data_IF_422023041630
#
_entry.id   IF_422023041630
#
_cell.length_a   1.000
_cell.length_b   1.000
_cell.length_c   1.000
_cell.angle_alpha   90.00
_cell.angle_beta   90.00
_cell.angle_gamma   90.00
#
_symmetry.space_group_name_H-M   'P 1'
#
loop_
_entity.id
_entity.type
_entity.pdbx_description
1 polymer ?
#
# COMPACT_ATOMS: atom_id res chain seq x y z
N UNK A 1 9.65 24.74 -56.08
CA UNK A 1 9.27 24.20 -54.98
C UNK A 1 8.84 22.58 -55.19
N UNK A 2 9.64 22.42 -53.21
CA UNK A 2 10.09 21.10 -53.29
C UNK A 2 8.28 20.94 -52.23
N UNK A 3 7.55 19.94 -52.25
CA UNK A 3 6.51 19.40 -51.18
C UNK A 3 7.22 18.93 -50.26
N UNK A 4 6.93 19.16 -49.26
CA UNK A 4 7.54 18.24 -48.02
C UNK A 4 6.40 17.23 -47.42
N UNK A 5 6.71 16.49 -47.64
CA UNK A 5 5.44 15.51 -47.82
C UNK A 5 5.87 15.01 -46.13
N UNK A 6 4.76 15.38 -44.90
CA UNK A 6 5.14 15.51 -43.50
C UNK A 6 4.32 13.86 -43.55
N UNK A 7 5.06 12.59 -43.29
CA UNK A 7 4.41 11.79 -42.43
C UNK A 7 3.89 11.94 -40.98
N UNK A 8 2.59 12.13 -41.15
CA UNK A 8 2.12 11.81 -39.56
C UNK A 8 2.12 10.52 -39.08
N UNK A 9 3.23 10.17 -38.68
CA UNK A 9 3.32 8.76 -37.93
C UNK A 9 2.08 8.62 -36.83
N UNK A 10 1.01 7.85 -36.98
CA UNK A 10 -0.10 7.83 -36.00
C UNK A 10 0.68 6.50 -35.18
N UNK A 11 1.42 7.25 -33.80
CA UNK A 11 1.60 6.12 -33.09
C UNK A 11 0.67 5.96 -32.15
N UNK A 12 -0.08 4.43 -32.60
CA UNK A 12 -1.02 3.77 -31.24
C UNK A 12 0.26 3.61 -30.20
N UNK A 13 0.28 4.44 -29.32
CA UNK A 13 1.46 3.93 -28.64
C UNK A 13 0.68 3.37 -27.45
N UNK A 14 0.56 2.34 -27.41
CA UNK A 14 0.53 0.93 -26.85
C UNK A 14 1.75 1.34 -25.68
N UNK A 15 1.39 1.60 -24.30
CA UNK A 15 1.84 1.83 -23.61
C UNK A 15 2.73 0.21 -22.61
N UNK A 16 3.81 -0.16 -23.37
CA UNK A 16 4.41 -1.55 -23.42
C UNK A 16 4.51 -1.44 -21.72
N UNK A 17 3.87 -2.43 -21.05
CA UNK A 17 3.79 -2.75 -19.55
C UNK A 17 5.43 -2.24 -18.84
N UNK A 18 5.52 -1.02 -18.15
CA UNK A 18 6.79 -1.40 -17.91
C UNK A 18 6.83 -1.56 -16.31
N UNK A 19 7.33 -2.80 -16.70
CA UNK A 19 7.79 -3.59 -15.46
C UNK A 19 8.62 -3.15 -14.17
N UNK A 20 7.73 -2.03 -13.52
CA UNK A 20 8.11 -1.17 -12.41
C UNK A 20 8.03 -1.85 -10.69
N UNK A 21 7.42 -1.59 -10.41
CA UNK A 21 6.82 -2.33 -9.21
C UNK A 21 5.84 -3.18 -9.28
N UNK A 22 6.82 -4.38 -8.24
CA UNK A 22 5.83 -6.07 -9.02
C UNK A 22 5.50 -6.69 -7.45
N UNK A 23 4.56 -7.37 -7.93
CA UNK A 23 3.95 -7.92 -6.45
C UNK A 23 4.76 -9.57 -6.67
N UNK A 24 5.51 -10.12 -5.17
CA UNK A 24 6.13 -11.21 -5.18
C UNK A 24 6.24 -11.47 -4.19
N UNK A 25 6.45 -12.81 -4.08
CA UNK A 25 6.49 -13.84 -2.70
C UNK A 25 5.39 -15.36 -3.38
N UNK A 26 5.08 -16.32 -2.32
CA UNK A 26 4.79 -17.44 -2.52
C UNK A 26 3.46 -17.58 -2.81
N UNK A 27 3.04 -16.45 -2.29
CA UNK A 27 1.27 -16.58 -2.38
C UNK A 27 1.16 -15.58 -4.16
N UNK A 28 1.92 -15.42 -5.05
CA UNK A 28 1.84 -14.95 -6.22
C UNK A 28 1.08 -15.81 -7.35
N UNK A 29 1.02 -17.53 -6.92
CA UNK A 29 0.29 -18.24 -7.34
C UNK A 29 -1.40 -18.19 -6.91
N UNK A 30 -1.70 -18.26 -5.52
CA UNK A 30 -2.89 -17.33 -4.84
C UNK A 30 -3.35 -16.37 -5.54
N UNK A 31 -2.57 -15.16 -5.70
CA UNK A 31 -3.02 -13.51 -6.53
C UNK A 31 -3.36 -14.09 -7.65
N UNK A 32 -2.86 -14.83 -8.51
CA UNK A 32 -3.53 -15.38 -9.66
C UNK A 32 -5.08 -16.13 -9.80
N UNK A 33 -5.19 -17.07 -8.98
CA UNK A 33 -5.55 -18.12 -8.58
C UNK A 33 -7.29 -17.12 -8.31
N UNK A 34 -7.05 -16.59 -6.84
CA UNK A 34 -8.13 -16.05 -6.89
C UNK A 34 -8.74 -14.83 -6.93
N UNK A 35 -8.67 -14.32 -8.35
CA UNK A 35 -8.97 -13.10 -9.08
C UNK A 35 -8.60 -12.24 -8.18
N UNK A 36 -7.40 -11.89 -7.62
CA UNK A 36 -6.96 -10.92 -6.18
C UNK A 36 -6.44 -9.53 -7.06
N UNK A 37 -6.21 -9.69 -8.04
CA UNK A 37 -5.62 -8.49 -8.75
C UNK A 37 -6.55 -8.00 -9.88
N UNK A 38 -7.24 -6.99 -10.12
CA UNK A 38 -7.81 -5.94 -11.38
C UNK A 38 -6.65 -5.05 -11.33
N UNK A 39 -7.35 -4.51 -12.94
CA UNK A 39 -6.84 -3.42 -13.25
C UNK A 39 -7.67 -2.18 -13.50
N UNK A 40 -7.51 -0.41 -13.23
CA UNK A 40 -8.78 0.26 -14.12
C UNK A 40 -8.01 0.31 -15.47
N UNK A 41 -9.08 0.89 -15.94
CA UNK A 41 -8.72 1.82 -17.27
C UNK A 41 -8.00 2.80 -17.31
N UNK A 42 -7.22 2.79 -16.35
CA UNK A 42 -6.36 4.53 -16.53
C UNK A 42 -6.76 5.08 -15.05
N UNK A 43 -6.15 6.49 -15.34
CA UNK A 43 -6.32 7.60 -14.30
C UNK A 43 -7.35 8.20 -14.42
N UNK A 44 -8.51 9.16 -13.73
CA UNK A 44 -8.85 10.30 -13.51
C UNK A 44 -9.08 11.15 -12.66
N UNK A 45 -9.82 12.60 -12.74
CA UNK A 45 -9.82 13.40 -11.77
C UNK A 45 -10.99 13.05 -11.16
N UNK A 46 -10.86 13.13 -9.79
CA UNK A 46 -11.96 12.01 -8.61
C UNK A 46 -13.46 12.45 -9.03
N UNK A 47 -13.44 13.98 -9.15
CA UNK A 47 -14.90 14.60 -9.72
C UNK A 47 -15.61 13.70 -10.51
N UNK A 48 -14.75 14.01 -11.47
CA UNK A 48 -15.19 12.90 -13.21
C UNK A 48 -16.00 11.40 -12.59
N UNK A 49 -15.16 10.73 -11.61
CA UNK A 49 -15.46 9.56 -11.12
C UNK A 49 -16.89 9.21 -10.17
N UNK A 50 -16.25 10.12 -8.79
CA UNK A 50 -16.53 10.16 -7.42
C UNK A 50 -17.34 11.76 -6.87
N UNK A 51 -18.53 12.05 -8.04
CA UNK A 51 -18.96 13.43 -7.73
C UNK A 51 -19.45 13.40 -6.25
N UNK A 52 -20.25 12.70 -6.02
CA UNK A 52 -20.37 12.15 -3.73
C UNK A 52 -19.84 12.33 -2.86
N UNK A 53 -18.27 12.11 -2.92
CA UNK A 53 -17.07 11.73 -2.28
C UNK A 53 -16.79 13.38 -2.44
N UNK A 54 -16.19 13.60 -0.72
CA UNK A 54 -15.60 14.65 -0.70
C UNK A 54 -14.26 14.52 -1.13
N UNK A 55 -13.81 14.38 -2.60
CA UNK A 55 -12.41 14.65 -2.85
C UNK A 55 -11.92 16.33 -2.84
N UNK A 56 -10.18 16.48 -2.14
CA UNK A 56 -10.16 17.47 -2.80
C UNK A 56 -9.98 18.31 -3.93
N UNK A 57 -10.18 19.24 -4.84
CA UNK A 57 -9.70 19.80 -6.41
C UNK A 57 -8.91 19.20 -7.20
N UNK A 58 -7.49 18.33 -6.83
CA UNK A 58 -6.85 18.42 -7.03
C UNK A 58 -6.65 16.44 -6.96
N UNK A 59 -7.37 15.78 -6.88
CA UNK A 59 -7.57 14.32 -6.24
C UNK A 59 -7.98 13.44 -7.70
N UNK A 60 -6.77 12.71 -7.96
CA UNK A 60 -6.77 11.44 -9.11
C UNK A 60 -7.26 10.56 -8.20
N UNK A 61 -7.65 9.54 -9.01
CA UNK A 61 -8.78 8.33 -8.45
C UNK A 61 -8.24 7.02 -9.96
N UNK A 62 -8.52 5.76 -9.39
CA UNK A 62 -8.64 4.70 -10.70
C UNK A 62 -9.77 5.36 -11.84
N UNK A 63 -9.45 4.96 -12.62
CA UNK A 63 -10.93 5.27 -14.00
C UNK A 63 -11.35 3.91 -13.79
N UNK A 64 -12.78 3.63 -13.57
CA UNK A 64 -13.52 2.79 -13.58
C UNK A 64 -13.80 2.60 -15.27
N UNK A 65 -14.24 1.17 -15.80
CA UNK A 65 -14.37 0.07 -14.86
C UNK A 65 -13.09 -0.69 -14.16
N UNK A 66 -13.28 -1.83 -13.31
CA UNK A 66 -12.04 -2.26 -13.29
C UNK A 66 -12.68 -3.83 -14.26
N UNK A 67 -11.52 -4.26 -14.44
CA UNK A 67 -10.91 -5.15 -15.21
C UNK A 67 -10.21 -6.45 -14.73
N UNK A 68 -9.94 -7.73 -15.32
CA UNK A 68 -8.95 -8.75 -14.94
C UNK A 68 -7.81 -8.18 -15.53
N UNK A 69 -6.84 -8.35 -15.67
CA UNK A 69 -5.38 -8.75 -16.00
C UNK A 69 -5.82 -9.59 -17.32
N UNK A 70 -4.97 -8.87 -18.63
CA UNK A 70 -4.69 -10.42 -19.37
C UNK A 70 -3.25 -11.07 -18.71
N UNK A 71 -3.18 -12.44 -19.31
CA UNK A 71 -1.97 -13.10 -19.24
C UNK A 71 -0.44 -12.33 -19.00
N UNK A 72 -0.39 -12.09 -19.99
CA UNK A 72 0.85 -11.23 -20.19
C UNK A 72 0.98 -9.73 -19.24
N UNK A 73 -0.14 -9.15 -19.00
CA UNK A 73 -0.23 -8.19 -18.24
C UNK A 73 0.12 -8.60 -16.80
N UNK A 74 -0.51 -9.73 -16.52
CA UNK A 74 -0.42 -10.35 -15.08
C UNK A 74 1.31 -11.12 -14.91
N UNK A 75 1.79 -11.48 -15.92
CA UNK A 75 2.76 -11.80 -15.79
C UNK A 75 3.97 -10.97 -15.98
N UNK A 76 3.97 -9.52 -16.08
CA UNK A 76 4.64 -8.35 -16.22
C UNK A 76 4.76 -7.78 -14.46
N UNK A 77 3.18 -8.05 -13.69
CA UNK A 77 3.02 -7.10 -12.75
C UNK A 77 3.81 -8.46 -11.48
N UNK A 78 3.78 -9.69 -11.81
CA UNK A 78 4.49 -10.68 -10.99
C UNK A 78 5.89 -10.83 -11.01
N UNK A 79 6.68 -11.44 -9.93
CA UNK A 79 7.98 -11.65 -9.92
C UNK A 79 8.00 -12.57 -8.46
N UNK A 80 9.14 -13.01 -8.43
CA UNK A 80 9.99 -13.81 -7.64
C UNK A 80 10.72 -13.22 -6.06
N UNK A 81 10.86 -13.39 -5.21
CA UNK A 81 11.57 -13.11 -4.34
C UNK A 81 13.09 -12.78 -4.97
N UNK A 82 13.27 -13.58 -6.00
CA UNK A 82 15.12 -13.79 -5.88
C UNK A 82 15.37 -12.38 -6.95
N UNK A 83 13.90 -11.90 -7.64
CA UNK A 83 14.38 -11.28 -8.50
C UNK A 83 14.06 -9.78 -7.93
N UNK A 84 13.84 -9.45 -7.11
CA UNK A 84 13.33 -8.63 -6.34
C UNK A 84 14.32 -7.40 -5.96
N UNK A 85 14.02 -6.07 -6.61
CA UNK A 85 14.55 -5.25 -6.23
C UNK A 85 14.30 -4.33 -5.36
N UNK A 86 15.34 -3.39 -4.47
CA UNK A 86 15.31 -2.84 -3.23
C UNK A 86 14.01 -1.89 -3.79
N UNK A 87 12.98 -1.42 -2.49
CA UNK A 87 12.31 -0.61 -3.14
C UNK A 87 11.36 -0.18 -4.66
N UNK A 88 11.19 -1.88 -5.17
CA UNK A 88 10.50 -1.98 -6.11
C UNK A 88 9.48 -3.16 -6.37
N UNK A 89 9.54 -3.36 -5.30
CA UNK A 89 8.74 -4.94 -4.84
C UNK A 89 7.23 -4.79 -4.01
N UNK A 90 6.19 -5.48 -4.30
CA UNK A 90 5.17 -5.49 -3.01
C UNK A 90 5.25 -6.47 -2.90
N UNK A 91 5.14 -7.32 -1.45
CA UNK A 91 4.39 -8.59 -1.02
C UNK A 91 3.30 -8.70 -0.28
N UNK A 92 2.65 -9.47 0.11
CA UNK A 92 1.04 -9.82 0.27
C UNK A 92 1.99 -10.87 1.00
N UNK A 93 1.27 -10.66 2.64
CA UNK A 93 2.14 -11.95 3.63
C UNK A 93 0.89 -12.52 4.23
N UNK A 94 0.95 -13.79 4.81
CA UNK A 94 -0.38 -14.24 5.92
C UNK A 94 0.37 -13.79 7.55
N UNK A 95 -0.33 -12.50 8.06
CA UNK A 95 0.24 -13.01 9.73
C UNK A 95 -0.41 -13.99 10.61
N UNK A 96 0.60 -14.31 11.29
CA UNK A 96 0.20 -15.13 12.49
C UNK A 96 -0.78 -14.75 13.25
N UNK A 97 -2.29 -15.74 13.60
CA UNK A 97 -3.37 -15.62 14.13
C UNK A 97 -3.08 -14.71 15.48
N UNK A 98 -1.86 -15.39 16.48
CA UNK A 98 -1.76 -14.62 17.54
C UNK A 98 -1.71 -13.03 17.71
N UNK A 99 -0.91 -13.04 16.40
CA UNK A 99 -0.80 -11.33 16.31
C UNK A 99 -1.52 -10.87 16.04
N UNK A 100 -2.54 -10.84 15.30
CA UNK A 100 -3.92 -10.50 14.86
C UNK A 100 -4.86 -10.67 16.09
N UNK A 101 -4.52 -12.01 16.95
CA UNK A 101 -5.08 -11.48 18.31
C UNK A 101 -5.23 -10.80 19.18
N UNK A 102 -3.66 -9.96 19.29
CA UNK A 102 -3.53 -8.98 20.23
C UNK A 102 -4.54 -8.01 20.05
N UNK A 103 -4.89 -7.61 18.84
CA UNK A 103 -6.21 -6.45 18.66
C UNK A 103 -7.38 -7.05 18.99
N UNK A 104 -7.59 -8.42 19.37
CA UNK A 104 -9.07 -8.83 19.27
C UNK A 104 -9.98 -8.87 20.85
N UNK A 105 -8.76 -8.30 21.47
CA UNK A 105 -9.38 -8.35 23.06
C UNK A 105 -10.09 -7.50 23.33
N UNK A 106 -9.67 -6.01 22.51
CA UNK A 106 -10.60 -4.70 22.59
C UNK A 106 -11.91 -5.27 21.14
N UNK A 107 -12.07 -6.34 20.99
CA UNK A 107 -13.45 -6.18 19.81
C UNK A 107 -13.20 -5.29 18.60
N UNK A 108 -11.96 -4.73 18.39
CA UNK A 108 -11.93 -3.89 17.65
C UNK A 108 -12.38 -4.20 16.12
N UNK A 109 -12.57 -5.02 15.59
CA UNK A 109 -13.13 -5.11 14.15
C UNK A 109 -14.50 -6.08 14.67
N UNK A 110 -15.36 -5.61 15.26
CA UNK A 110 -16.92 -6.22 15.56
C UNK A 110 -17.93 -5.54 14.69
N UNK A 111 -18.73 -6.55 14.50
CA UNK A 111 -20.37 -6.11 14.05
C UNK A 111 -20.43 -4.91 14.20
N UNK A 112 -20.77 -4.59 15.46
CA UNK A 112 -21.04 -3.42 16.53
C UNK A 112 -20.22 -2.48 16.64
N UNK A 113 -18.81 -2.65 16.29
CA UNK A 113 -17.95 -0.91 16.24
C UNK A 113 -18.76 0.15 15.71
N UNK A 114 -18.28 0.98 16.37
CA UNK A 114 -18.36 2.71 15.84
C UNK A 114 -17.51 3.36 16.26
N UNK A 115 -17.02 4.50 15.26
CA UNK A 115 -16.20 5.38 15.15
C UNK A 115 -16.21 5.79 16.62
N UNK A 116 -16.93 5.67 17.73
CA UNK A 116 -16.75 6.72 19.41
C UNK A 116 -15.53 5.65 19.96
N UNK A 117 -16.20 4.03 19.65
CA UNK A 117 -15.41 2.92 20.48
C UNK A 117 -13.95 2.59 19.75
N UNK A 118 -14.50 2.64 18.06
CA UNK A 118 -12.67 2.46 17.72
C UNK A 118 -11.72 3.66 17.95
N UNK A 119 -12.03 4.86 18.12
CA UNK A 119 -11.12 6.23 18.80
C UNK A 119 -10.71 6.15 20.06
N UNK A 120 -11.41 5.35 21.01
CA UNK A 120 -11.40 4.92 22.45
C UNK A 120 -10.59 4.02 22.66
N UNK A 121 -10.72 3.04 21.55
CA UNK A 121 -9.87 1.62 21.89
C UNK A 121 -8.31 2.15 21.42
N UNK A 122 -8.27 3.33 20.13
CA UNK A 122 -6.98 3.27 19.51
C UNK A 122 -6.22 4.38 20.18
N UNK A 123 -6.87 5.06 21.39
CA UNK A 123 -6.30 5.89 22.60
C UNK A 123 -5.77 5.02 23.74
N UNK A 124 -6.17 3.79 24.12
CA UNK A 124 -6.53 3.09 25.15
C UNK A 124 -4.55 2.22 25.11
N UNK A 125 -4.46 2.08 26.64
CA UNK A 125 -3.59 1.19 26.92
C UNK A 125 -3.23 0.16 26.31
N UNK A 126 -4.50 -0.99 25.91
CA UNK A 126 -4.61 -2.22 25.22
C UNK A 126 -4.19 -2.23 23.69
N UNK A 127 -4.48 -1.09 23.03
CA UNK A 127 -3.74 -0.76 22.00
C UNK A 127 -2.54 -0.65 22.05
N UNK A 128 -2.01 0.18 22.84
CA UNK A 128 -0.53 0.87 22.90
C UNK A 128 0.30 -0.72 22.80
N UNK A 129 0.11 -1.51 23.94
CA UNK A 129 0.42 -3.04 24.22
C UNK A 129 0.46 -4.04 22.43
N UNK A 130 -0.71 -3.83 22.35
CA UNK A 130 -0.51 -4.50 21.25
C UNK A 130 0.62 -3.91 19.77
N UNK A 131 0.18 -2.75 19.71
CA UNK A 131 1.12 -1.96 19.04
C UNK A 131 2.68 -2.73 19.27
N UNK A 132 2.85 -2.17 20.45
CA UNK A 132 4.25 -2.63 20.51
C UNK A 132 4.87 -3.97 20.39
N UNK A 133 4.16 -5.17 20.88
CA UNK A 133 4.07 -6.31 20.47
C UNK A 133 4.06 -6.81 18.93
N UNK A 134 3.19 -6.16 18.43
CA UNK A 134 3.13 -6.23 16.85
C UNK A 134 4.67 -5.64 16.43
N UNK A 135 5.21 -4.50 16.75
CA UNK A 135 6.68 -3.88 16.31
C UNK A 135 7.28 -4.94 16.79
N UNK A 136 7.58 -5.69 17.68
CA UNK A 136 8.63 -6.89 17.94
C UNK A 136 8.28 -7.68 16.70
N UNK A 137 6.68 -8.17 16.12
CA UNK A 137 7.31 -9.00 15.69
C UNK A 137 7.35 -8.62 13.83
N UNK A 138 6.76 -7.36 13.67
CA UNK A 138 7.20 -7.08 12.28
C UNK A 138 8.88 -6.02 11.93
N UNK A 139 9.68 -6.32 13.20
CA UNK A 139 10.41 -5.77 13.09
C UNK A 139 11.53 -7.25 13.06
N UNK A 140 11.00 -8.57 13.11
CA UNK A 140 12.10 -9.57 12.72
C UNK A 140 11.65 -10.07 11.15
N UNK A 141 10.78 -8.94 10.30
CA UNK A 141 10.70 -8.92 9.29
C UNK A 141 11.55 -8.32 8.55
N UNK A 142 12.27 -7.33 8.99
CA UNK A 142 13.24 -6.07 8.70
C UNK A 142 14.81 -6.81 8.34
N UNK A 143 15.28 -6.30 7.64
CA UNK A 143 17.10 -6.36 7.05
C UNK A 143 17.44 -6.55 8.69
N UNK A 144 18.26 -7.55 9.42
CA UNK A 144 19.18 -7.48 10.55
C UNK A 144 20.18 -6.26 10.48
N UNK A 145 20.60 -5.81 9.54
CA UNK A 145 21.27 -4.75 9.71
C UNK A 145 20.37 -3.25 9.98
N UNK A 146 19.19 -3.33 10.05
CA UNK A 146 18.24 -2.35 10.05
C UNK A 146 17.03 -2.83 10.37
N UNK A 147 17.16 -2.93 11.71
CA UNK A 147 15.62 -3.47 12.75
C UNK A 147 14.58 -2.38 12.72
N UNK A 148 14.87 -1.73 12.75
CA UNK A 148 14.52 -0.22 13.04
C UNK A 148 12.93 -0.34 12.56
N UNK A 149 11.87 -0.34 13.17
CA UNK A 149 9.80 0.10 12.91
C UNK A 149 10.02 1.52 13.57
N UNK A 150 9.49 2.11 12.59
CA UNK A 150 8.51 3.32 13.29
C UNK A 150 7.48 3.68 12.37
N UNK A 151 6.78 4.48 12.73
CA UNK A 151 5.70 5.18 12.74
C UNK A 151 4.40 4.31 12.99
N UNK A 152 4.45 3.11 13.67
CA UNK A 152 3.68 1.91 14.12
C UNK A 152 2.63 2.93 14.56
N UNK A 153 1.34 2.26 13.92
CA UNK A 153 -0.28 2.74 15.01
C UNK A 153 -1.14 2.03 14.13
N UNK A 154 -2.58 1.85 14.99
CA UNK A 154 -3.36 1.60 14.36
C UNK A 154 -4.20 2.63 13.74
N UNK A 155 -5.01 2.56 12.41
CA UNK A 155 -6.00 3.22 11.96
C UNK A 155 -7.13 2.75 11.31
N UNK A 156 -8.39 3.42 11.50
CA UNK A 156 -9.44 3.11 11.16
C UNK A 156 -10.01 4.19 10.28
N UNK A 157 -11.00 3.72 9.35
CA UNK A 157 -11.82 4.50 8.12
C UNK A 157 -13.24 3.78 7.63
N UNK A 158 -13.56 4.71 7.18
CA UNK A 158 -15.04 4.43 6.89
C UNK A 158 -15.55 3.35 5.73
N UNK A 159 -16.19 1.91 5.41
CA UNK A 159 -16.55 1.22 5.04
C UNK A 159 -17.07 2.02 3.38
N UNK A 160 -16.99 1.45 2.51
CA UNK A 160 -17.36 2.01 0.93
C UNK A 160 -16.23 3.11 0.36
N UNK A 161 -15.03 3.35 0.99
CA UNK A 161 -14.27 4.66 0.30
C UNK A 161 -13.74 3.90 -1.14
N UNK A 162 -13.88 4.94 -1.87
CA UNK A 162 -12.93 4.44 -3.30
C UNK A 162 -11.67 4.91 -3.13
N UNK A 163 -11.36 5.78 -2.46
CA UNK A 163 -9.60 5.65 -1.88
C UNK A 163 -9.83 6.41 -0.39
N UNK A 164 -8.77 5.94 0.68
CA UNK A 164 -9.02 5.61 1.72
C UNK A 164 -8.22 7.20 2.77
N UNK A 165 -7.32 7.69 1.99
CA UNK A 165 -6.03 8.61 2.51
C UNK A 165 -6.88 9.88 2.62
N UNK A 166 -7.04 10.32 4.17
CA UNK A 166 -7.61 12.22 4.11
C UNK A 166 -6.49 13.09 4.03
N UNK A 167 -6.66 14.32 3.03
CA UNK A 167 -5.40 14.97 2.95
C UNK A 167 -6.18 16.25 4.41
N UNK A 168 -7.17 17.00 4.18
CA UNK A 168 -7.83 17.42 5.65
C UNK A 168 -9.42 16.95 5.76
N UNK A 169 -9.59 16.62 6.73
CA UNK A 169 -10.25 15.38 7.29
C UNK A 169 -11.70 17.22 7.09
N UNK A 170 -12.95 16.64 6.44
CA UNK A 170 -13.68 15.33 5.54
C UNK A 170 -12.74 15.01 4.24
N UNK A 171 -11.30 15.83 3.55
CA UNK A 171 -11.18 15.81 2.10
C UNK A 171 -10.56 14.31 1.87
N UNK A 172 -10.99 13.57 1.27
CA UNK A 172 -9.58 12.80 0.27
C UNK A 172 -8.73 13.34 -0.31
N UNK A 173 -7.57 12.58 -0.25
CA UNK A 173 -7.01 12.58 -0.96
C UNK A 173 -6.74 12.22 -2.28
N UNK A 174 -7.11 10.89 -2.51
CA UNK A 174 -7.03 10.12 -3.75
C UNK A 174 -5.48 9.43 -3.74
N UNK A 175 -4.96 9.28 -4.76
CA UNK A 175 -3.79 8.67 -5.52
C UNK A 175 -2.75 9.34 -5.08
N UNK A 176 -1.65 9.18 -4.14
CA UNK A 176 -0.77 9.62 -3.79
C UNK A 176 0.29 8.94 -3.28
N UNK A 177 1.29 10.10 -2.88
CA UNK A 177 3.14 9.42 -2.78
C UNK A 177 3.55 9.42 -1.42
N UNK A 178 3.75 9.09 0.02
CA UNK A 178 3.79 9.23 1.44
C UNK A 178 5.19 10.10 0.94
N UNK A 179 5.07 10.87 1.52
CA UNK A 179 6.07 11.90 2.06
C UNK A 179 6.82 12.62 3.45
N UNK A 180 6.85 10.95 3.99
CA UNK A 180 7.99 10.87 5.14
C UNK A 180 9.50 11.64 5.40
N UNK A 181 9.55 10.76 4.11
CA UNK A 181 11.15 10.87 3.29
C UNK A 181 11.20 12.03 2.04
N UNK A 182 10.48 13.27 1.81
CA UNK A 182 10.72 13.69 1.13
C UNK A 182 11.47 14.66 0.87
N UNK A 183 12.78 14.77 1.76
CA UNK A 183 13.90 15.60 1.53
C UNK A 183 15.04 14.48 0.71
N UNK A 184 14.89 12.86 0.39
CA UNK A 184 15.26 12.29 -0.05
C UNK A 184 15.02 12.20 -1.76
N UNK A 185 16.06 12.08 -2.63
CA UNK A 185 16.02 12.13 -4.26
C UNK A 185 15.43 11.04 -4.62
N UNK A 186 15.11 11.19 -5.62
CA UNK A 186 14.02 9.96 -6.60
C UNK A 186 15.11 8.91 -6.57
N UNK A 187 15.96 8.99 -7.13
CA UNK A 187 17.44 8.38 -7.33
C UNK A 187 17.63 7.34 -6.07
N UNK A 188 17.26 7.82 -5.11
CA UNK A 188 17.82 7.08 -3.58
C UNK A 188 16.22 6.73 -2.97
N UNK A 189 14.95 6.73 -3.57
CA UNK A 189 13.87 6.22 -3.07
C UNK A 189 13.43 5.06 -3.09
N UNK A 190 14.76 4.22 -3.49
CA UNK A 190 14.58 2.84 -3.93
C UNK A 190 15.00 2.23 -2.28
N UNK A 191 15.64 3.17 -1.19
CA UNK A 191 17.02 2.68 -0.40
C UNK A 191 15.96 3.31 0.85
N UNK A 192 14.35 4.12 0.62
CA UNK A 192 14.13 4.11 1.91
C UNK A 192 12.78 3.47 2.58
N UNK A 193 12.40 3.80 3.81
CA UNK A 193 11.41 2.74 4.77
C UNK A 193 10.35 2.46 3.75
N UNK A 194 9.90 0.90 3.41
CA UNK A 194 8.79 0.42 3.08
C UNK A 194 7.73 0.43 4.23
N UNK A 195 6.21 0.48 3.75
CA UNK A 195 5.26 0.45 4.84
C UNK A 195 4.89 -1.27 4.56
N UNK A 196 4.48 -1.65 5.56
CA UNK A 196 3.77 -3.06 6.04
C UNK A 196 2.52 -2.34 6.69
N UNK A 197 1.36 -2.87 5.83
CA UNK A 197 0.05 -2.69 6.59
C UNK A 197 -0.36 -3.99 6.51
N UNK A 198 -1.31 -4.01 7.91
CA UNK A 198 -2.19 -5.49 8.33
C UNK A 198 -3.51 -5.28 8.14
N UNK A 199 -4.31 -6.27 7.49
CA UNK A 199 -5.80 -6.27 7.43
C UNK A 199 -6.21 -6.81 9.08
N UNK A 200 -6.82 -5.80 10.17
CA UNK A 200 -7.15 -5.92 11.43
C UNK A 200 -8.76 -6.43 11.07
N UNK A 201 -9.19 -5.77 9.95
CA UNK A 201 -10.54 -5.58 9.68
C UNK A 201 -11.41 -7.04 9.67
N UNK A 202 -12.46 -7.11 9.47
CA UNK A 202 -13.49 -8.16 9.46
C UNK A 202 -13.96 -8.39 7.79
N UNK A 203 -13.52 -7.40 6.90
CA UNK A 203 -13.49 -7.20 5.22
C UNK A 203 -12.32 -7.43 5.15
N UNK A 204 -12.56 -7.69 2.94
CA UNK A 204 -11.21 -7.64 2.71
C UNK A 204 -11.16 -5.90 2.03
N UNK A 205 -9.83 -5.25 2.37
CA UNK A 205 -9.44 -4.28 1.88
C UNK A 205 -8.87 -4.25 0.49
N UNK A 206 -8.39 -2.99 -0.28
CA UNK A 206 -7.50 -3.50 -1.21
C UNK A 206 -6.13 -2.53 -1.19
N UNK A 207 -5.45 -2.79 -1.62
CA UNK A 207 -4.04 -2.03 -1.89
C UNK A 207 -4.48 -1.28 -3.46
N UNK A 208 -4.48 -0.13 -3.89
CA UNK A 208 -4.16 0.34 -5.44
C UNK A 208 -2.78 1.04 -5.24
N UNK A 209 -1.94 0.64 -6.65
CA UNK A 209 -0.78 1.47 -6.82
C UNK A 209 -1.06 1.79 -8.47
N UNK A 210 0.11 2.74 -8.95
CA UNK A 210 0.36 2.55 -10.16
C UNK A 210 1.72 1.46 -10.23
N UNK A 211 2.04 0.45 -11.28
CA UNK A 211 3.21 -0.10 -10.97
C UNK A 211 4.39 -0.05 -11.63
N UNK A 212 4.59 1.92 -11.64
CA UNK A 212 5.71 2.41 -11.69
C UNK A 212 6.78 2.94 -10.52
N UNK A 213 7.98 2.84 -10.02
CA UNK A 213 8.79 3.78 -9.34
C UNK A 213 8.85 5.04 -9.68
N UNK A 214 8.96 6.08 -8.73
CA UNK A 214 9.51 7.42 -8.72
C UNK A 214 10.28 7.99 -10.25
N UNK A 215 11.52 7.00 -9.75
CA UNK A 215 12.45 7.26 -10.97
C UNK A 215 11.86 6.69 -12.85
N UNK A 216 11.41 5.87 -12.92
CA UNK A 216 10.37 5.35 -13.68
C UNK A 216 9.53 6.72 -14.37
N UNK A 217 8.59 7.21 -13.29
CA UNK A 217 7.77 7.92 -13.96
C UNK A 217 8.54 9.36 -13.75
N UNK A 218 9.42 9.57 -13.57
CA UNK A 218 10.75 10.88 -13.93
C UNK A 218 10.83 10.47 -15.33
N UNK A 219 11.83 9.43 -15.56
CA UNK A 219 11.81 9.18 -17.02
C UNK A 219 10.57 9.64 -17.82
N UNK A 220 10.00 8.79 -17.56
CA UNK A 220 8.50 8.96 -18.70
C UNK A 220 7.70 10.43 -18.66
N UNK A 221 8.00 11.40 -17.86
CA UNK A 221 7.88 12.33 -17.91
C UNK A 221 9.13 13.95 -18.49
N UNK A 222 10.49 13.03 -18.48
CA UNK A 222 11.50 13.41 -18.89
C UNK A 222 11.44 13.35 -20.40
N UNK A 223 10.80 12.13 -21.14
CA UNK A 223 10.76 11.71 -22.46
C UNK A 223 9.72 12.60 -23.27
N UNK A 224 8.63 12.62 -22.67
CA UNK A 224 7.21 13.45 -22.92
C UNK A 224 7.74 14.93 -23.18
N UNK A 225 8.84 15.61 -22.43
CA UNK A 225 9.30 16.73 -22.19
C UNK A 225 8.35 17.71 -21.60
N UNK A 226 7.70 16.48 -20.46
CA UNK A 226 6.68 17.30 -19.30
C UNK A 226 7.92 17.88 -18.07
N UNK A 227 7.79 19.32 -17.97
CA UNK A 227 7.86 20.14 -16.90
C UNK A 227 6.99 20.08 -15.75
N UNK A 228 7.94 19.72 -14.74
CA UNK A 228 7.64 19.67 -13.10
C UNK A 228 8.15 20.15 -12.19
N UNK A 229 8.05 20.85 -10.80
CA UNK A 229 9.26 20.74 -10.54
C UNK A 229 9.22 19.91 -9.36
N UNK A 230 10.77 20.07 -9.37
CA UNK A 230 11.30 19.26 -8.07
C UNK A 230 11.51 19.81 -6.73
N UNK A 231 12.06 20.90 -6.55
CA UNK A 231 11.99 21.92 -5.55
C UNK A 231 11.28 21.69 -4.37
N UNK A 232 11.02 21.31 -3.24
CA UNK A 232 10.98 20.95 -2.08
C UNK A 232 9.58 19.79 -1.94
N UNK A 233 8.74 19.83 -0.61
CA UNK A 233 7.74 19.17 0.26
C UNK A 233 6.54 18.98 -1.36
N UNK A 234 6.53 20.00 -1.89
CA UNK A 234 5.28 20.04 -3.00
C UNK A 234 5.47 19.57 -4.29
N UNK A 235 7.19 19.26 -4.28
CA UNK A 235 7.68 18.62 -5.46
C UNK A 235 7.24 17.27 -5.56
N UNK A 236 6.91 16.17 -4.57
CA UNK A 236 5.82 14.91 -4.72
C UNK A 236 4.58 15.26 -5.18
N UNK A 237 4.19 16.52 -5.13
CA UNK A 237 2.59 16.62 -5.85
C UNK A 237 2.41 17.09 -7.08
N UNK A 238 3.27 18.00 -7.15
CA UNK A 238 3.57 18.35 -8.94
C UNK A 238 3.94 17.20 -9.77
N UNK A 239 4.90 16.59 -9.24
CA UNK A 239 5.31 15.59 -9.71
C UNK A 239 4.08 14.07 -10.22
N UNK A 240 3.61 13.95 -9.02
CA UNK A 240 2.65 13.30 -9.30
C UNK A 240 1.24 13.24 -9.70
N UNK A 241 0.80 14.88 -9.93
CA UNK A 241 0.05 15.70 -10.42
C UNK A 241 0.28 15.44 -12.28
N UNK A 242 1.63 15.77 -12.68
CA UNK A 242 2.05 15.65 -13.95
C UNK A 242 2.06 14.46 -14.46
N UNK A 243 2.57 13.79 -13.92
CA UNK A 243 2.37 11.98 -13.87
C UNK A 243 0.67 12.05 -14.87
N UNK A 244 -0.04 12.03 -14.06
CA UNK A 244 -1.41 11.37 -13.42
C UNK A 244 -2.46 12.24 -15.01
N UNK A 245 -2.19 13.02 -15.40
CA UNK A 245 -2.38 14.25 -15.65
C UNK A 245 -2.51 13.81 -17.73
N UNK A 246 -1.11 13.17 -17.57
CA UNK A 246 -0.66 13.02 -18.83
C UNK A 246 0.11 11.84 -19.16
N UNK A 247 -0.62 10.85 -18.36
CA UNK A 247 -0.87 9.49 -18.50
C UNK A 247 -1.96 8.56 -18.11
N UNK A 248 -3.16 9.50 -18.37
CA UNK A 248 -4.57 9.44 -17.40
C UNK A 248 -5.01 7.74 -18.22
N UNK A 249 -4.04 6.91 -19.37
CA UNK A 249 -4.81 5.45 -19.78
C UNK A 249 -3.42 4.78 -18.65
N UNK A 250 -3.08 5.01 -18.08
CA UNK A 250 -1.86 3.98 -17.41
C UNK A 250 -3.01 3.49 -16.13
N UNK A 251 -3.00 2.24 -15.99
CA UNK A 251 -3.34 1.49 -15.05
C UNK A 251 -3.56 1.56 -13.69
N UNK A 252 -4.12 1.38 -13.28
CA UNK A 252 -3.83 1.22 -11.50
C UNK A 252 -4.38 0.14 -10.92
N UNK A 253 -2.94 -0.58 -10.50
CA UNK A 253 -3.78 -2.19 -10.47
C UNK A 253 -3.88 -2.13 -8.41
N UNK A 254 -5.14 -3.03 -8.67
CA UNK A 254 -5.64 -3.23 -7.22
C UNK A 254 -5.42 -4.34 -6.93
N UNK A 255 -5.27 -4.57 -5.39
CA UNK A 255 -4.63 -5.84 -4.66
C UNK A 255 -6.03 -6.15 -3.31
N UNK A 256 -5.76 -7.34 -3.90
CA UNK A 256 -6.74 -7.71 -2.22
C UNK A 256 -6.21 -8.22 -1.64
N UNK A 257 -6.24 -7.89 -0.27
CA UNK A 257 -5.77 -8.06 1.32
C UNK A 257 -7.00 -8.26 1.81
N UNK A 258 -6.78 -9.41 2.60
CA UNK A 258 -7.84 -10.81 3.43
C UNK A 258 -7.85 -10.20 4.75
N UNK A 259 -8.59 -10.28 5.56
CA UNK A 259 -8.45 -10.49 6.96
C UNK A 259 -7.46 -11.59 7.30
N UNK A 260 -6.36 -10.76 8.45
CA UNK A 260 -5.28 -11.55 8.92
C UNK A 260 -4.05 -11.28 7.63
N UNK A 261 -4.55 -10.70 6.63
CA UNK A 261 -3.18 -10.91 5.61
C UNK A 261 -2.42 -9.37 5.93
N UNK A 262 -1.70 -9.21 5.39
CA UNK A 262 -0.62 -7.46 5.72
C UNK A 262 0.28 -7.71 3.66
N UNK A 263 0.24 -6.26 3.60
CA UNK A 263 1.20 -5.79 2.23
C UNK A 263 2.60 -5.35 3.56
N UNK A 264 3.68 -5.41 2.23
CA UNK A 264 4.82 -4.88 2.42
C UNK A 264 4.98 -3.63 1.01
N UNK A 265 5.28 -2.43 1.32
CA UNK A 265 4.98 -1.84 -0.30
C UNK A 265 5.91 -0.02 -0.11
N UNK A 266 6.46 -0.38 -1.07
CA UNK A 266 7.54 1.14 -0.85
C UNK A 266 6.54 2.54 -1.24
N UNK A 267 5.51 2.32 -0.52
CA UNK A 267 4.60 3.71 -0.68
C UNK A 267 5.28 5.12 -0.73
N UNK A 268 6.67 5.54 -0.45
CA UNK A 268 7.54 6.56 -0.12
C UNK A 268 8.04 6.78 -1.83
N UNK A 269 8.03 5.91 -2.81
CA UNK A 269 8.80 5.56 -3.77
C UNK A 269 7.59 4.94 -5.21
N UNK A 270 6.22 4.77 -4.76
CA UNK A 270 5.00 4.82 -5.80
C UNK A 270 3.93 5.42 -5.43
N UNK A 271 3.46 5.70 -6.41
CA UNK A 271 1.92 6.43 -6.90
C UNK A 271 0.42 4.92 -6.08
N UNK A 272 0.39 5.46 -5.27
CA UNK A 272 -0.89 4.61 -4.35
C UNK A 272 -2.17 4.86 -3.70
N UNK A 273 -3.11 3.95 -2.93
CA UNK A 273 -4.10 4.26 -1.79
C UNK A 273 -4.45 3.09 -1.26
N UNK A 274 -5.20 3.34 -0.34
CA UNK A 274 -6.21 2.02 0.23
C UNK A 274 -7.50 2.54 -0.67
N UNK A 275 -8.42 1.12 -0.45
CA UNK A 275 -9.65 1.47 -1.06
C UNK A 275 -10.24 0.14 0.00
N UNK A 276 -11.60 0.74 0.58
CA UNK A 276 -12.70 0.05 1.03
C UNK A 276 -13.83 0.02 0.72
N UNK A 277 -14.26 -0.27 -0.72
CA UNK A 277 -15.21 -0.04 -1.52
C UNK A 277 -15.94 -1.73 -1.19
N UNK A 278 -16.69 -1.78 -0.82
CA UNK A 278 -17.68 -3.23 -0.61
C UNK A 278 -17.45 -3.44 0.72
N UNK A 279 -17.27 -2.65 1.51
CA UNK A 279 -16.81 -3.00 2.86
C UNK A 279 -17.83 -2.69 3.55
N UNK A 280 -18.73 -3.66 4.61
CA UNK A 280 -19.84 -3.05 5.30
C UNK A 280 -19.70 -2.66 6.68
N UNK A 281 -18.41 -2.69 7.39
CA UNK A 281 -17.78 -2.65 8.45
C UNK A 281 -16.39 -1.51 8.61
N UNK A 282 -16.30 -1.03 9.80
CA UNK A 282 -14.66 -0.18 9.96
C UNK A 282 -13.63 -0.91 8.80
N UNK A 283 -12.44 -0.73 8.36
CA UNK A 283 -11.48 -1.01 8.00
C UNK A 283 -10.85 -0.83 8.94
N UNK A 284 -10.22 -1.36 9.57
CA UNK A 284 -9.03 -1.45 10.73
C UNK A 284 -7.84 -2.07 10.23
N UNK A 285 -7.05 -1.13 10.05
CA UNK A 285 -5.67 -1.55 10.02
C UNK A 285 -3.87 -1.60 11.05
N UNK A 286 -3.75 -2.05 11.54
CA UNK A 286 -2.30 -1.99 11.59
C UNK A 286 -1.00 -1.56 11.15
N UNK A 287 -0.51 -0.37 10.97
CA UNK A 287 0.56 0.30 10.20
C UNK A 287 1.62 0.85 10.44
N UNK A 288 3.05 0.39 9.95
CA UNK A 288 4.25 0.65 10.05
C UNK A 288 5.66 0.70 9.39
N UNK A 289 6.47 1.84 9.35
CA UNK A 289 7.68 1.52 8.00
C UNK A 289 8.70 1.27 8.99
N UNK A 290 9.35 0.74 7.59
CA UNK A 290 10.74 -0.31 8.18
C UNK A 290 11.57 -0.82 7.14
N UNK A 291 13.00 -1.14 7.01
CA UNK A 291 13.31 -1.49 6.42
C UNK A 291 13.35 -3.55 6.48
N UNK A 292 11.80 -3.85 5.27
CA UNK A 292 11.57 -5.19 5.21
C UNK A 292 12.54 -5.75 4.16
N UNK A 293 12.62 -6.63 4.59
CA UNK A 293 13.24 -7.79 3.44
C UNK A 293 12.32 -8.78 2.59
N UNK A 294 11.99 -9.13 1.17
CA UNK A 294 11.46 -10.13 0.83
C UNK A 294 11.22 -11.54 1.72
N UNK A 295 9.97 -11.80 2.14
CA UNK A 295 10.11 -12.89 2.89
C UNK A 295 9.75 -14.52 2.02
N UNK A 296 10.69 -15.57 2.29
CA UNK A 296 10.29 -17.01 1.89
C UNK A 296 9.42 -17.59 2.93
N UNK A 297 8.32 -18.56 2.32
CA UNK A 297 6.93 -18.80 2.90
C UNK A 297 8.08 -19.70 4.31
N UNK A 298 8.89 -20.46 3.26
CA UNK A 298 10.00 -21.95 3.85
C UNK A 298 10.51 -21.44 5.60
N UNK A 299 11.50 -20.50 5.34
CA UNK A 299 12.12 -19.60 6.20
C UNK A 299 11.60 -19.30 6.94
N UNK A 300 10.48 -17.99 6.87
CA UNK A 300 9.89 -16.97 7.62
C UNK A 300 8.54 -17.68 8.45
N UNK A 301 8.02 -18.71 8.22
CA UNK A 301 7.24 -19.77 8.85
C UNK A 301 7.80 -19.74 10.03
N UNK A 302 8.91 -20.51 10.53
CA UNK A 302 9.78 -20.89 11.75
C UNK A 302 9.92 -19.95 12.06
N UNK A 303 10.69 -18.40 12.00
CA UNK A 303 11.33 -17.49 12.48
C UNK A 303 9.42 -16.77 13.23
N UNK A 304 8.76 -16.87 12.78
CA UNK A 304 7.60 -16.18 12.80
C UNK A 304 6.76 -17.30 14.06
N UNK A 305 6.70 -18.15 13.79
CA UNK A 305 6.72 -19.71 14.85
C UNK A 305 7.23 -19.47 16.24
N UNK A 306 8.77 -19.60 15.92
CA UNK A 306 9.42 -19.20 17.14
C UNK A 306 9.15 -17.93 17.77
N UNK A 307 8.76 -16.61 17.20
CA UNK A 307 8.65 -15.56 17.84
C UNK A 307 7.44 -15.33 18.31
N UNK A 308 6.25 -16.02 17.90
CA UNK A 308 4.92 -16.04 18.14
C UNK A 308 4.91 -16.87 19.03
N UNK A 309 5.54 -18.01 19.72
CA UNK A 309 5.82 -19.15 20.86
C UNK A 309 6.34 -18.09 21.70
N UNK A 310 7.61 -16.79 21.32
CA UNK A 310 8.27 -16.43 22.41
C UNK A 310 7.59 -14.95 23.09
N UNK A 311 6.40 -14.49 22.58
CA UNK A 311 5.68 -13.24 23.05
C UNK A 311 4.63 -13.98 23.89
N UNK A 312 4.03 -15.54 23.46
CA UNK A 312 3.14 -16.26 24.02
C UNK A 312 3.30 -16.30 25.61
N UNK A 313 5.55 -16.91 25.82
CA UNK A 313 5.62 -17.16 26.49
C UNK A 313 5.83 -15.84 28.00
N UNK A 314 6.05 -15.01 27.11
CA UNK A 314 6.36 -13.27 28.41
C UNK A 314 5.29 -13.12 28.60
N UNK A 315 4.11 -13.58 28.11
CA UNK A 315 2.61 -12.91 28.39
C UNK A 315 2.23 -13.85 29.93
N UNK A 316 2.89 -15.32 30.23
CA UNK A 316 3.12 -15.88 31.49
C UNK A 316 4.00 -15.72 32.32
N UNK A 317 4.84 -14.63 32.05
CA UNK A 317 5.50 -14.50 33.20
C UNK A 317 5.68 -12.90 33.84
N UNK A 318 4.27 -12.74 33.58
CA UNK A 318 3.53 -11.83 34.70
C UNK A 318 3.06 -12.31 35.78
N UNK A 319 3.44 -12.17 37.31
CA UNK A 319 2.57 -12.36 38.22
C UNK A 319 1.50 -11.06 38.05
N UNK A 320 0.25 -11.40 38.27
CA UNK A 320 -1.19 -10.72 38.84
C UNK A 320 -0.82 -10.06 40.12
N UNK A 321 0.10 -9.11 40.31
CA UNK A 321 0.03 -8.45 41.74
C UNK A 321 -1.31 -8.02 41.83
N UNK A 322 -2.23 -8.89 43.02
CA UNK A 322 -3.32 -8.66 43.75
C UNK A 322 -2.76 -7.60 44.70
N UNK A 323 -3.49 -6.26 43.96
CA UNK A 323 -3.14 -5.24 45.07
C UNK A 323 -4.46 -5.25 45.59
N UNK A 324 -3.78 -5.37 47.32
CA UNK A 324 -4.75 -5.35 48.43
C UNK A 324 -5.34 -4.22 48.59
#
# INVERSE_FOLDING_TARGET
>A
MQETNVVVAKESDTVTSISGIRLIGDDVGRLRSDNAIELSSGIAPAKSQYSSFPYWTGAFVPKLPWRRPASDELDSLLGSVETAQPGRWIQVIRIPKEVVDLFAGGRIASKNSTDHKLREYTSGSECREAILKTVKYVGALTWPEQPNIDRASVFFKDPGLPTTTPRNYPELLGLHIDSAYHNVPFEERNHVPMRISINLGLNDRFLLFVSASMDQIHHMLVDRKIQYSMQSSVATHEFRTAFMSNFHDFPVVKVRIRPGEAYVAPTENMIHDGSTVGQTHFDVQFSACGHFRPQCSSIDAAAAAFLSAKLLKDQRAVPLQAKK
#
